data_IF_143957315546
#
_entry.id   IF_143957315546
#
_cell.length_a   1.000
_cell.length_b   1.000
_cell.length_c   1.000
_cell.angle_alpha   90.00
_cell.angle_beta   90.00
_cell.angle_gamma   90.00
#
_symmetry.space_group_name_H-M   'P 1'
#
loop_
_entity.id
_entity.type
_entity.pdbx_description
1 polymer ?
#
# COMPACT_ATOMS: atom_id res chain seq x y z
N UNK A 1 -16.59 31.29 55.18
CA UNK A 1 -15.81 31.87 54.47
C UNK A 1 -14.29 31.93 55.19
N UNK A 2 -13.61 31.43 53.79
CA UNK A 2 -12.35 31.21 54.63
C UNK A 2 -11.01 32.36 53.55
N UNK A 3 -10.34 32.94 54.00
CA UNK A 3 -9.58 33.94 53.03
C UNK A 3 -8.38 32.99 52.80
N UNK A 4 -7.19 33.55 53.03
CA UNK A 4 -6.39 33.15 50.92
C UNK A 4 -5.18 32.55 50.92
N UNK A 5 -4.74 32.40 49.92
CA UNK A 5 -3.89 32.21 49.39
C UNK A 5 -2.40 32.80 48.19
N UNK A 6 -2.04 34.10 48.76
CA UNK A 6 -1.58 34.61 47.43
C UNK A 6 -0.15 34.15 46.87
N UNK A 7 0.27 33.64 45.86
CA UNK A 7 1.40 33.29 45.28
C UNK A 7 1.54 34.15 43.85
N UNK A 8 2.79 34.58 43.70
CA UNK A 8 3.43 35.61 42.93
C UNK A 8 4.59 35.18 41.69
N UNK A 9 5.05 35.33 40.97
CA UNK A 9 5.82 34.56 40.65
C UNK A 9 7.05 34.38 40.43
N UNK A 10 8.15 33.53 39.81
CA UNK A 10 10.18 33.75 39.49
C UNK A 10 10.23 32.44 38.99
N UNK A 11 10.94 32.15 37.92
CA UNK A 11 11.96 32.99 37.59
C UNK A 11 12.29 32.00 35.67
N UNK A 12 12.77 32.27 35.11
CA UNK A 12 13.83 31.85 34.35
C UNK A 12 14.76 31.40 33.78
N UNK A 13 15.93 30.16 33.65
CA UNK A 13 17.22 30.41 33.69
C UNK A 13 17.89 29.05 32.60
N UNK A 14 18.94 29.06 32.42
CA UNK A 14 18.87 29.69 30.92
C UNK A 14 19.88 28.75 29.77
N UNK A 15 19.84 29.02 28.34
CA UNK A 15 20.40 28.86 27.28
C UNK A 15 21.61 28.42 27.38
N UNK A 16 22.52 26.83 26.84
CA UNK A 16 23.38 26.49 26.83
C UNK A 16 23.87 27.30 25.16
N UNK A 17 25.64 28.15 25.53
CA UNK A 17 26.16 28.85 24.10
C UNK A 17 27.45 27.33 24.01
N UNK A 18 27.65 26.74 22.92
CA UNK A 18 28.40 26.06 22.92
C UNK A 18 29.43 26.63 22.28
N UNK A 19 30.40 27.12 23.24
CA UNK A 19 32.33 27.60 22.58
C UNK A 19 33.05 26.86 21.44
N UNK A 20 32.74 27.78 19.90
CA UNK A 20 33.50 27.08 19.36
C UNK A 20 35.47 27.40 19.59
N UNK A 21 36.42 26.19 19.99
CA UNK A 21 37.49 26.44 19.87
C UNK A 21 38.15 26.96 18.68
N UNK A 22 38.78 27.63 18.38
CA UNK A 22 39.81 27.56 17.11
C UNK A 22 41.39 27.77 17.87
N UNK A 23 41.73 27.04 16.77
CA UNK A 23 43.05 26.71 17.14
C UNK A 23 43.37 26.51 15.93
N UNK A 24 44.49 27.54 15.52
CA UNK A 24 45.51 27.69 14.01
C UNK A 24 46.41 26.63 14.09
N UNK A 25 46.78 25.83 13.38
CA UNK A 25 48.20 25.91 12.80
C UNK A 25 48.35 25.04 11.78
N UNK A 26 49.75 25.80 10.90
CA UNK A 26 49.58 25.48 9.55
C UNK A 26 49.98 24.37 9.12
N UNK A 27 49.80 23.55 8.34
CA UNK A 27 50.77 22.64 7.31
C UNK A 27 50.05 23.10 5.60
N UNK A 28 51.20 22.61 4.59
CA UNK A 28 51.00 23.37 3.50
C UNK A 28 50.76 22.63 2.53
N UNK A 29 50.61 22.15 0.89
CA UNK A 29 50.56 21.58 -0.10
C UNK A 29 50.00 20.74 -0.23
N UNK A 30 49.44 19.15 0.62
CA UNK A 30 48.97 18.11 0.28
C UNK A 30 47.50 18.33 -0.19
N UNK A 31 46.79 19.63 0.39
CA UNK A 31 45.50 19.39 0.38
C UNK A 31 44.98 19.51 -1.66
N UNK A 32 45.54 19.52 -1.84
CA UNK A 32 45.37 20.32 -3.59
C UNK A 32 44.90 19.43 -4.45
N UNK A 33 45.15 17.75 -4.33
CA UNK A 33 44.89 16.66 -5.07
C UNK A 33 43.80 16.45 -4.44
N UNK A 34 43.47 15.96 -3.31
CA UNK A 34 42.30 15.28 -2.76
C UNK A 34 40.96 16.31 -2.56
N UNK A 35 41.18 17.32 -2.43
CA UNK A 35 40.40 18.55 -2.76
C UNK A 35 39.70 18.85 -3.59
N UNK A 36 40.08 18.63 -4.58
CA UNK A 36 39.24 18.34 -6.37
C UNK A 36 38.57 16.95 -6.21
N UNK A 37 39.11 15.84 -5.84
CA UNK A 37 38.49 14.92 -6.40
C UNK A 37 36.98 14.94 -5.00
N UNK A 38 37.24 15.22 -3.85
CA UNK A 38 36.35 15.46 -2.84
C UNK A 38 35.00 16.31 -3.29
N UNK A 39 35.41 17.45 -3.88
CA UNK A 39 34.36 18.16 -4.68
C UNK A 39 33.79 17.78 -6.30
N UNK A 40 34.22 17.44 -7.31
CA UNK A 40 34.30 16.35 -7.77
C UNK A 40 32.84 16.04 -7.69
N UNK A 41 33.68 14.53 -6.80
CA UNK A 41 32.19 13.74 -5.94
C UNK A 41 30.94 14.55 -5.06
N UNK A 42 31.24 15.70 -4.66
CA UNK A 42 29.96 16.35 -4.13
C UNK A 42 29.26 17.15 -5.19
N UNK A 43 29.94 17.51 -6.53
CA UNK A 43 28.95 17.73 -7.49
C UNK A 43 28.48 16.64 -8.17
N UNK A 44 28.03 15.40 -7.71
CA UNK A 44 27.72 14.46 -8.63
C UNK A 44 26.62 13.70 -7.73
N UNK A 45 26.40 13.97 -6.14
CA UNK A 45 25.33 13.27 -5.12
C UNK A 45 24.25 14.16 -5.43
N UNK A 46 23.74 15.11 -5.69
CA UNK A 46 22.53 15.83 -6.16
C UNK A 46 22.03 14.91 -7.22
N UNK A 47 22.25 14.73 -8.58
CA UNK A 47 22.15 13.53 -9.72
C UNK A 47 21.64 12.28 -9.21
N UNK A 48 22.26 11.22 -8.00
CA UNK A 48 22.37 10.54 -7.24
C UNK A 48 21.01 10.14 -6.41
N UNK A 49 21.12 11.55 -5.31
CA UNK A 49 20.06 11.50 -4.37
C UNK A 49 18.73 11.49 -5.54
N UNK A 50 18.56 12.46 -6.37
CA UNK A 50 17.68 12.63 -7.39
C UNK A 50 17.12 11.56 -7.86
N UNK A 51 18.10 10.46 -8.27
CA UNK A 51 17.75 8.96 -9.05
C UNK A 51 16.88 8.33 -7.61
N UNK A 52 17.41 7.94 -6.61
CA UNK A 52 17.21 7.21 -5.17
C UNK A 52 16.10 7.43 -4.77
N UNK A 53 15.21 8.94 -4.97
CA UNK A 53 14.28 9.34 -4.44
C UNK A 53 12.99 9.04 -5.07
N UNK A 54 13.37 8.94 -6.90
CA UNK A 54 12.09 8.99 -7.97
C UNK A 54 12.23 7.36 -8.03
N UNK A 55 13.31 6.09 -7.35
CA UNK A 55 12.37 4.91 -7.18
C UNK A 55 11.88 4.54 -5.74
N UNK A 56 12.55 5.22 -4.43
CA UNK A 56 11.89 5.20 -3.42
C UNK A 56 9.67 5.14 -3.86
N UNK A 57 9.60 6.34 -4.14
CA UNK A 57 8.62 6.64 -4.53
C UNK A 57 7.54 5.93 -4.97
N UNK A 58 8.28 5.27 -6.47
CA UNK A 58 7.56 4.35 -7.10
C UNK A 58 7.49 2.91 -6.32
N UNK A 59 8.15 2.84 -5.56
CA UNK A 59 8.05 1.61 -5.00
C UNK A 59 7.16 1.52 -4.00
N UNK A 60 6.63 2.91 -3.35
CA UNK A 60 5.90 2.60 -1.98
C UNK A 60 4.36 2.85 -3.07
N UNK A 61 4.04 3.78 -4.21
CA UNK A 61 2.87 3.86 -5.07
C UNK A 61 2.61 2.36 -5.96
N UNK A 62 3.72 0.99 -6.25
CA UNK A 62 3.33 -0.08 -6.18
C UNK A 62 2.90 -0.87 -5.08
N UNK A 63 3.59 -0.65 -3.49
CA UNK A 63 2.93 -1.53 -2.81
C UNK A 63 1.59 -1.06 -2.70
N UNK A 64 0.94 0.46 -3.06
CA UNK A 64 -0.59 0.78 -2.73
C UNK A 64 -1.14 -0.28 -3.29
N UNK A 65 -0.71 0.38 -4.87
CA UNK A 65 -1.62 -0.11 -5.75
C UNK A 65 -1.97 -1.36 -5.90
N UNK A 66 -0.71 -2.42 -5.94
CA UNK A 66 -1.33 -3.95 -5.95
C UNK A 66 -2.32 -4.24 -4.46
N UNK A 67 -2.93 -3.36 -3.87
CA UNK A 67 -3.84 -3.44 -2.96
C UNK A 67 -5.09 -3.50 -3.85
N UNK A 68 -5.36 -2.34 -4.91
CA UNK A 68 -6.29 -2.28 -5.63
C UNK A 68 -6.80 -3.39 -6.57
N UNK A 69 -6.24 -4.53 -7.08
CA UNK A 69 -6.21 -5.11 -8.15
C UNK A 69 -7.72 -5.65 -8.20
N UNK A 70 -8.23 -5.95 -7.31
CA UNK A 70 -10.03 -6.38 -6.97
C UNK A 70 -10.66 -5.16 -7.00
N UNK A 71 -10.61 -4.28 -7.24
CA UNK A 71 -12.22 -3.25 -7.18
C UNK A 71 -12.95 -3.53 -8.23
N UNK A 72 -13.59 -3.56 -7.95
CA UNK A 72 -15.23 -4.00 -8.49
C UNK A 72 -16.55 -2.72 -8.63
N UNK A 73 -16.42 -2.09 -9.21
CA UNK A 73 -17.57 -0.90 -9.52
C UNK A 73 -18.95 -1.29 -9.69
N UNK A 74 -19.73 -1.39 -9.16
CA UNK A 74 -20.99 -2.33 -9.38
C UNK A 74 -22.39 -1.67 -9.26
N UNK A 75 -23.07 -1.34 -10.10
CA UNK A 75 -24.85 -0.65 -9.85
C UNK A 75 -25.30 -1.51 -8.81
N UNK A 76 -25.46 -1.17 -7.90
CA UNK A 76 -26.76 -1.45 -7.46
C UNK A 76 -28.16 -0.93 -7.03
N UNK A 77 -29.07 -1.30 -6.34
CA UNK A 77 -30.47 -0.92 -5.88
C UNK A 77 -30.38 -0.28 -5.06
N UNK A 78 -31.26 1.06 -4.98
CA UNK A 78 -31.39 1.60 -4.05
C UNK A 78 -31.59 1.17 -2.64
N UNK A 79 -32.62 -0.26 -2.53
CA UNK A 79 -32.62 -1.12 -1.35
C UNK A 79 -31.19 -1.37 -0.36
N UNK A 80 -30.37 -1.67 -1.51
CA UNK A 80 -29.14 -2.22 -1.40
C UNK A 80 -28.27 -1.09 -0.74
N UNK A 81 -27.91 -0.18 -1.39
CA UNK A 81 -27.50 1.02 -0.77
C UNK A 81 -27.69 1.69 0.14
N UNK A 82 -29.35 1.92 0.71
CA UNK A 82 -29.61 1.81 2.01
C UNK A 82 -29.35 1.38 3.29
N UNK A 83 -29.20 -0.18 2.89
CA UNK A 83 -29.30 -0.76 3.92
C UNK A 83 -27.90 -0.92 3.58
N UNK A 84 -26.56 -0.93 3.39
CA UNK A 84 -25.22 -0.84 3.32
C UNK A 84 -24.87 0.21 3.96
N UNK A 85 -25.80 1.70 3.91
CA UNK A 85 -25.30 2.59 4.92
C UNK A 85 -26.09 2.69 5.91
N UNK A 86 -27.45 1.43 6.38
CA UNK A 86 -27.46 1.30 7.35
C UNK A 86 -26.49 0.47 8.39
N UNK A 87 -25.95 -0.63 7.66
CA UNK A 87 -25.05 -1.70 8.56
C UNK A 87 -23.65 -0.85 8.47
N UNK A 88 -23.42 0.34 8.23
CA UNK A 88 -21.92 1.53 8.82
C UNK A 88 -22.70 2.36 9.36
N UNK A 89 -24.21 2.46 9.93
CA UNK A 89 -24.63 4.08 10.97
C UNK A 89 -24.67 3.09 11.79
N UNK A 90 -24.84 1.82 12.02
CA UNK A 90 -25.18 0.77 13.31
C UNK A 90 -23.48 0.58 13.21
N UNK A 91 -22.56 1.21 12.76
CA UNK A 91 -21.17 0.73 13.54
C UNK A 91 -20.48 -0.83 13.36
N UNK A 92 -21.30 -1.91 12.28
CA UNK A 92 -21.17 -2.96 11.71
C UNK A 92 -19.92 -3.53 10.98
N UNK A 93 -20.05 -1.88 10.58
CA UNK A 93 -18.28 -2.13 9.34
C UNK A 93 -18.52 -0.43 9.10
N UNK A 94 -16.79 -0.52 9.12
CA UNK A 94 -16.27 1.05 8.80
C UNK A 94 -16.76 1.88 7.64
N UNK A 95 -16.75 0.62 6.05
CA UNK A 95 -16.90 1.48 5.11
C UNK A 95 -18.51 0.61 4.33
N UNK A 96 -19.09 1.47 3.69
CA UNK A 96 -20.33 0.21 2.76
C UNK A 96 -19.52 -0.63 1.68
N UNK A 97 -18.25 -0.13 1.30
CA UNK A 97 -17.43 -1.51 0.35
C UNK A 97 -17.02 -2.70 1.03
N UNK A 98 -17.11 -2.01 2.26
CA UNK A 98 -16.95 -3.47 3.01
C UNK A 98 -18.03 -4.51 3.55
N UNK A 99 -18.95 -3.29 3.94
CA UNK A 99 -20.17 -4.34 4.23
C UNK A 99 -21.12 -4.67 2.92
N UNK A 100 -20.82 -4.25 1.74
CA UNK A 100 -20.99 -5.18 0.18
C UNK A 100 -20.23 -6.46 0.17
N UNK A 101 -18.47 -5.83 0.60
CA UNK A 101 -18.39 -7.33 0.75
C UNK A 101 -18.51 -9.13 1.43
N UNK A 102 -18.62 -8.42 2.73
CA UNK A 102 -19.32 -9.23 3.74
C UNK A 102 -20.68 -9.88 2.92
N UNK A 103 -21.63 -8.99 2.61
CA UNK A 103 -22.62 -9.69 1.98
C UNK A 103 -22.19 -10.48 0.64
N UNK A 104 -21.74 -10.38 -0.16
CA UNK A 104 -21.36 -11.05 -1.31
C UNK A 104 -20.63 -11.98 -0.95
N UNK A 105 -19.71 -12.46 0.25
CA UNK A 105 -19.25 -13.43 0.53
C UNK A 105 -19.88 -14.33 1.25
N UNK A 106 -20.67 -14.03 2.49
CA UNK A 106 -22.11 -14.89 2.95
C UNK A 106 -23.25 -14.77 1.82
N UNK A 107 -23.61 -14.52 0.80
CA UNK A 107 -24.59 -14.86 -0.44
C UNK A 107 -24.01 -15.87 -1.38
N UNK A 108 -22.35 -16.11 -1.68
CA UNK A 108 -21.64 -17.25 -2.26
C UNK A 108 -22.16 -18.19 -1.16
N UNK A 109 -21.76 -18.24 0.16
CA UNK A 109 -22.02 -19.58 0.57
C UNK A 109 -23.09 -19.91 1.04
N UNK A 110 -24.09 -19.07 0.95
CA UNK A 110 -25.16 -19.64 0.92
C UNK A 110 -25.91 -19.82 -0.62
N UNK A 111 -25.57 -19.43 -1.45
CA UNK A 111 -25.55 -20.23 -2.85
C UNK A 111 -24.80 -21.21 -3.03
N UNK A 112 -23.85 -21.88 -1.89
CA UNK A 112 -23.05 -22.86 -2.02
C UNK A 112 -23.17 -24.44 -3.07
N UNK A 113 -24.59 -25.14 -2.27
CA UNK A 113 -24.68 -25.90 -3.59
C UNK A 113 -25.14 -25.36 -4.87
N UNK A 114 -25.73 -24.55 -5.30
CA UNK A 114 -25.70 -23.72 -7.22
C UNK A 114 -24.20 -23.79 -7.48
N UNK A 115 -23.10 -23.37 -6.75
CA UNK A 115 -21.78 -23.14 -7.50
C UNK A 115 -21.37 -24.40 -7.66
N UNK A 116 -21.70 -25.40 -6.87
CA UNK A 116 -21.24 -26.95 -6.95
C UNK A 116 -21.96 -27.57 -8.27
N UNK A 117 -22.86 -27.47 -8.33
CA UNK A 117 -23.62 -27.96 -9.32
C UNK A 117 -23.14 -26.95 -11.29
N UNK A 118 -22.66 -25.52 -11.00
CA UNK A 118 -22.34 -25.39 -11.90
C UNK A 118 -21.25 -25.51 -12.00
N UNK A 119 -20.00 -25.96 -10.84
CA UNK A 119 -18.44 -26.84 -10.90
C UNK A 119 -18.43 -28.14 -11.55
N UNK A 120 -19.63 -28.89 -11.29
CA UNK A 120 -19.99 -30.11 -11.84
C UNK A 120 -20.33 -30.39 -13.44
N UNK A 121 -20.97 -29.30 -13.90
CA UNK A 121 -21.31 -28.94 -15.06
C UNK A 121 -20.16 -28.82 -15.92
N UNK A 122 -19.34 -27.74 -15.58
CA UNK A 122 -18.19 -27.38 -16.20
C UNK A 122 -17.14 -28.16 -16.29
N UNK A 123 -17.02 -28.89 -15.27
CA UNK A 123 -16.15 -29.99 -15.34
C UNK A 123 -16.78 -31.44 -16.41
N UNK A 124 -18.01 -31.73 -16.48
CA UNK A 124 -18.61 -32.42 -17.33
C UNK A 124 -18.53 -32.03 -18.59
N UNK A 125 -18.19 -30.67 -19.04
CA UNK A 125 -18.54 -30.27 -20.41
C UNK A 125 -16.85 -30.24 -20.76
N UNK A 126 -15.66 -29.87 -19.86
CA UNK A 126 -14.10 -29.98 -19.96
C UNK A 126 -13.63 -31.86 -20.15
N UNK A 127 -14.55 -32.49 -19.70
CA UNK A 127 -14.55 -33.93 -20.24
C UNK A 127 -14.89 -34.22 -21.39
N UNK A 128 -16.00 -33.91 -21.98
CA UNK A 128 -16.62 -34.54 -23.15
C UNK A 128 -15.68 -33.06 -24.46
N UNK A 129 -15.41 -32.03 -24.51
CA UNK A 129 -13.82 -31.19 -25.03
C UNK A 129 -12.92 -32.46 -25.12
N UNK A 130 -12.46 -32.63 -23.93
CA UNK A 130 -11.09 -33.51 -24.07
C UNK A 130 -11.53 -34.76 -24.90
N UNK A 131 -13.01 -35.65 -24.59
CA UNK A 131 -13.11 -36.68 -25.69
C UNK A 131 -13.60 -36.38 -27.41
N UNK A 132 -13.69 -35.05 -27.47
CA UNK A 132 -13.87 -34.56 -28.68
C UNK A 132 -12.28 -34.92 -29.72
N UNK A 133 -11.76 -33.81 -28.67
CA UNK A 133 -10.12 -33.80 -29.00
C UNK A 133 -9.66 -35.21 -29.05
N UNK A 134 -9.44 -36.09 -28.44
CA UNK A 134 -9.15 -37.71 -28.86
C UNK A 134 -9.67 -37.72 -29.87
N UNK A 135 -10.90 -38.01 -30.39
CA UNK A 135 -11.70 -38.61 -31.41
C UNK A 135 -11.08 -38.01 -32.57
N UNK A 136 -10.82 -36.97 -32.77
CA UNK A 136 -9.92 -36.07 -33.61
C UNK A 136 -8.73 -35.83 -33.89
N UNK A 137 -8.24 -36.67 -32.75
CA UNK A 137 -6.46 -37.03 -32.83
C UNK A 137 -6.53 -38.29 -33.69
N UNK A 138 -7.50 -39.42 -32.49
CA UNK A 138 -6.54 -40.62 -33.09
C UNK A 138 -7.50 -40.74 -34.79
N UNK A 139 -8.54 -39.81 -35.33
CA UNK A 139 -9.07 -40.03 -36.71
C UNK A 139 -8.02 -39.53 -37.41
N UNK A 140 -6.56 -38.90 -36.88
CA UNK A 140 -5.42 -37.90 -37.89
C UNK A 140 -4.10 -39.17 -38.18
N UNK A 141 -4.26 -40.05 -37.31
CA UNK A 141 -3.22 -40.83 -36.81
C UNK A 141 -3.21 -42.51 -37.98
N UNK A 142 -4.86 -42.33 -38.09
CA UNK A 142 -5.06 -43.75 -39.20
C UNK A 142 -5.59 -43.35 -40.73
N UNK A 143 -4.97 -42.56 -41.14
CA UNK A 143 -4.64 -41.91 -42.43
C UNK A 143 -3.55 -41.11 -43.44
#
# INVERSE_FOLDING_TARGET
MSTPIQSQPTEPEPKDEIIVHEDESEETEERSRATSSVRDMAARIPEQLSAIGRDISRTIERAISAKDDYMLAVKVSQDAQKKLGQLVQAGVFGTRAEAAAFLIDEGIKVQGPLFERVEQKLAEIERLRAELRGLVGEKKEAV
#
